data_IF_634647044495
#
_entry.id   IF_634647044495
#
_cell.length_a   1.000
_cell.length_b   1.000
_cell.length_c   1.000
_cell.angle_alpha   90.00
_cell.angle_beta   90.00
_cell.angle_gamma   90.00
#
_symmetry.space_group_name_H-M   'P 1'
#
loop_
_entity.id
_entity.type
_entity.pdbx_description
1 polymer ?
#
# COMPACT_ATOMS: atom_id res chain seq x y z
N UNK A 1 20.91 -6.83 10.46
CA UNK A 1 19.05 -7.17 10.44
C UNK A 1 18.71 -5.72 10.80
N UNK A 2 17.18 -5.96 10.58
CA UNK A 2 16.74 -4.48 10.52
C UNK A 2 15.73 -4.62 11.71
N UNK A 3 15.34 -3.82 12.64
CA UNK A 3 14.60 -3.68 13.29
C UNK A 3 13.31 -3.11 13.19
N UNK A 4 11.86 -3.31 13.44
CA UNK A 4 11.02 -2.38 12.89
C UNK A 4 9.65 -2.15 13.83
N UNK A 5 8.93 -1.67 14.36
CA UNK A 5 8.21 -1.50 14.84
C UNK A 5 6.95 -0.47 14.06
N UNK A 6 5.66 -0.62 14.35
CA UNK A 6 4.41 0.05 13.98
C UNK A 6 3.27 0.60 14.98
N UNK A 7 3.94 2.19 15.51
CA UNK A 7 3.37 2.40 16.78
C UNK A 7 1.85 3.20 15.61
N UNK A 8 0.86 3.11 16.66
CA UNK A 8 -0.64 3.50 16.20
C UNK A 8 -0.43 5.28 16.65
N UNK A 9 -0.98 5.83 15.47
CA UNK A 9 -1.03 7.11 15.40
C UNK A 9 -2.54 7.94 16.25
N UNK A 10 -3.47 7.30 16.57
CA UNK A 10 -4.67 7.37 16.91
C UNK A 10 -5.67 7.68 15.74
N UNK A 11 -4.98 7.69 14.83
CA UNK A 11 -5.92 8.03 13.69
C UNK A 11 -6.85 7.01 13.12
N UNK A 12 -7.95 6.89 12.84
CA UNK A 12 -8.74 6.10 12.02
C UNK A 12 -9.59 6.69 11.56
N UNK A 13 -10.51 5.99 10.42
CA UNK A 13 -11.55 6.25 9.96
C UNK A 13 -12.49 4.87 9.27
N UNK A 14 -13.46 5.41 9.08
CA UNK A 14 -14.37 4.30 8.75
C UNK A 14 -14.89 4.37 7.07
N UNK A 15 -14.62 3.47 6.60
CA UNK A 15 -15.67 3.84 4.91
C UNK A 15 -17.04 2.82 5.09
N UNK A 16 -17.33 3.52 4.09
CA UNK A 16 -18.75 2.47 3.86
C UNK A 16 -19.06 0.98 4.36
N UNK A 17 -19.89 0.48 4.62
CA UNK A 17 -20.04 -0.91 4.90
C UNK A 17 -18.94 -1.58 6.59
N UNK A 18 -18.97 -0.53 7.13
CA UNK A 18 -17.87 -0.12 8.28
C UNK A 18 -16.41 -1.08 8.28
N UNK A 19 -15.72 -0.43 6.69
CA UNK A 19 -14.75 -0.92 6.79
C UNK A 19 -13.37 0.05 7.57
N UNK A 20 -13.13 -0.15 8.03
CA UNK A 20 -11.85 0.27 9.13
C UNK A 20 -10.90 0.47 8.70
N UNK A 21 -9.88 1.83 8.86
CA UNK A 21 -8.83 2.26 8.26
C UNK A 21 -7.82 2.84 9.41
N UNK A 22 -6.86 2.12 10.09
CA UNK A 22 -6.12 2.93 10.80
C UNK A 22 -4.87 3.45 10.53
N UNK A 23 -4.29 4.88 11.28
CA UNK A 23 -2.89 5.29 11.15
C UNK A 23 -2.00 4.81 11.82
N UNK A 24 -0.76 4.53 11.09
CA UNK A 24 0.48 3.78 11.86
C UNK A 24 1.49 4.82 11.23
N UNK A 25 2.69 4.46 11.63
CA UNK A 25 4.13 5.31 11.88
C UNK A 25 4.97 4.02 11.58
N UNK A 26 5.21 3.64 10.60
CA UNK A 26 6.20 2.16 10.44
C UNK A 26 7.66 2.82 10.57
N UNK A 27 8.16 2.68 12.24
CA UNK A 27 9.66 3.12 12.57
C UNK A 27 10.35 1.82 12.12
N UNK A 28 11.41 2.02 11.37
CA UNK A 28 12.59 0.80 11.02
C UNK A 28 14.14 1.55 11.35
N UNK A 29 14.64 0.56 11.51
CA UNK A 29 15.98 1.10 11.42
C UNK A 29 17.21 -0.25 11.29
N UNK A 30 18.32 -0.05 11.33
CA UNK A 30 19.08 -1.54 11.22
C UNK A 30 20.35 -0.47 11.80
N UNK A 31 21.17 -2.21 12.45
CA UNK A 31 22.28 -2.40 13.19
C UNK A 31 23.79 -1.73 12.41
N UNK A 32 23.00 -2.69 10.95
CA UNK A 32 24.58 -2.51 9.99
C UNK A 32 24.70 -1.63 9.03
N UNK A 33 24.32 -0.48 9.32
CA UNK A 33 24.53 0.34 8.05
C UNK A 33 23.23 0.69 7.16
N UNK A 34 22.78 -0.34 6.70
CA UNK A 34 22.22 -0.37 5.40
C UNK A 34 20.76 0.33 5.61
N UNK A 35 20.43 0.83 6.72
CA UNK A 35 19.28 1.63 6.87
C UNK A 35 19.42 2.39 7.91
N UNK A 36 19.04 4.25 7.46
CA UNK A 36 19.17 5.23 8.54
C UNK A 36 17.65 4.93 9.14
N UNK A 37 17.68 5.37 10.76
CA UNK A 37 16.32 5.16 11.64
C UNK A 37 15.34 6.15 10.84
N UNK A 38 14.02 5.33 10.23
CA UNK A 38 12.98 5.47 9.46
C UNK A 38 11.66 5.77 9.90
N UNK A 39 10.93 6.50 9.59
CA UNK A 39 9.65 6.88 10.08
C UNK A 39 9.01 6.73 8.72
N UNK A 40 8.18 6.26 8.97
CA UNK A 40 7.25 6.10 7.14
C UNK A 40 5.53 6.34 8.04
N UNK A 41 4.60 7.25 7.05
CA UNK A 41 3.30 7.25 7.29
C UNK A 41 2.38 6.00 6.94
N UNK A 42 2.34 5.06 7.57
CA UNK A 42 1.37 4.15 6.89
C UNK A 42 -0.51 4.27 7.26
N UNK A 43 -0.86 3.13 6.74
CA UNK A 43 -2.45 2.54 6.89
C UNK A 43 -2.45 1.41 7.13
N UNK A 44 -3.13 0.94 8.09
CA UNK A 44 -3.64 -1.03 8.23
C UNK A 44 -5.21 -0.55 8.09
N UNK A 45 -5.22 -1.50 6.98
CA UNK A 45 -6.99 -1.95 6.91
C UNK A 45 -7.30 -3.34 7.80
N UNK A 46 -7.91 -3.07 8.89
CA UNK A 46 -7.79 -4.25 9.73
C UNK A 46 -8.67 -5.10 9.44
N UNK A 47 -9.38 -5.32 8.78
CA UNK A 47 -10.23 -6.63 8.26
C UNK A 47 -9.32 -7.59 7.24
N UNK A 48 -8.20 -7.08 6.83
CA UNK A 48 -7.00 -7.57 6.28
C UNK A 48 -5.96 -7.39 6.66
N UNK A 49 -5.63 -6.43 7.46
CA UNK A 49 -3.86 -6.09 8.34
C UNK A 49 -3.47 -6.02 6.89
N UNK A 50 -3.81 -5.34 5.88
CA UNK A 50 -2.83 -4.95 4.84
C UNK A 50 -2.25 -3.56 5.13
N UNK A 51 -0.67 -3.25 5.15
CA UNK A 51 0.06 -2.33 5.57
C UNK A 51 0.37 -1.26 3.90
N UNK A 52 -0.19 -0.06 3.99
CA UNK A 52 -0.24 1.02 2.51
C UNK A 52 0.61 2.36 3.06
N UNK A 53 1.59 2.73 3.17
CA UNK A 53 2.14 3.63 2.93
C UNK A 53 1.46 5.12 2.46
N UNK A 54 1.76 5.78 2.97
CA UNK A 54 0.51 7.14 2.92
C UNK A 54 1.59 8.19 1.54
N UNK A 55 1.28 8.15 0.35
CA UNK A 55 1.65 8.41 -0.17
C UNK A 55 1.13 9.64 -0.96
N UNK A 56 1.52 11.31 -0.58
CA UNK A 56 1.08 12.18 -1.77
C UNK A 56 1.43 12.48 -2.81
N UNK A 57 0.75 12.76 -3.94
CA UNK A 57 1.47 13.14 -5.26
C UNK A 57 2.65 12.13 -5.34
N UNK A 58 2.48 10.74 -5.35
CA UNK A 58 3.60 9.94 -5.88
C UNK A 58 4.56 10.12 -4.86
N UNK A 59 4.57 10.76 -3.80
CA UNK A 59 5.78 10.72 -2.94
C UNK A 59 6.02 10.63 -1.37
N UNK A 60 6.43 9.28 -1.44
CA UNK A 60 6.62 9.13 0.58
C UNK A 60 7.41 9.68 1.42
N UNK A 61 6.57 10.54 1.86
CA UNK A 61 7.84 11.62 2.99
C UNK A 61 8.61 10.50 4.31
N UNK A 62 8.90 9.43 4.05
CA UNK A 62 9.60 8.84 4.75
C UNK A 62 10.71 10.03 5.80
N UNK A 63 10.21 10.09 6.75
CA UNK A 63 11.59 10.97 8.00
C UNK A 63 12.55 10.31 7.71
N UNK A 64 14.03 10.55 7.35
CA UNK A 64 15.17 9.67 7.75
C UNK A 64 16.23 10.55 8.64
N UNK A 65 16.39 9.75 9.35
CA UNK A 65 17.87 9.93 10.44
C UNK A 65 18.83 9.31 10.13
N UNK A 66 19.77 9.36 9.57
CA UNK A 66 21.56 9.34 9.11
C UNK A 66 22.12 8.33 10.83
N UNK A 67 22.70 7.65 10.55
CA UNK A 67 23.17 7.43 11.98
C UNK A 67 24.64 8.16 12.64
N UNK A 68 24.88 9.18 11.35
CA UNK A 68 26.49 10.03 11.49
C UNK A 68 25.99 11.37 11.43
N UNK A 69 24.75 11.64 11.87
CA UNK A 69 24.62 12.60 12.03
C UNK A 69 23.61 13.40 13.54
N UNK A 70 23.42 14.10 13.58
CA UNK A 70 23.34 14.28 15.90
C UNK A 70 21.89 14.77 15.49
N UNK A 71 21.16 13.87 16.32
CA UNK A 71 20.01 13.62 15.98
C UNK A 71 18.91 15.21 16.80
N UNK A 72 18.27 16.10 15.80
CA UNK A 72 17.51 17.13 16.23
C UNK A 72 16.24 17.04 16.30
N UNK A 73 15.79 16.88 17.68
CA UNK A 73 14.24 16.37 18.28
C UNK A 73 13.09 17.33 17.73
N UNK A 74 13.67 18.50 17.27
CA UNK A 74 12.61 19.34 16.71
C UNK A 74 12.19 19.45 15.46
N UNK A 75 13.19 19.11 14.64
CA UNK A 75 13.30 19.12 13.35
C UNK A 75 12.33 17.88 13.16
N UNK A 76 12.68 16.65 13.34
CA UNK A 76 11.84 15.45 13.60
C UNK A 76 10.58 15.30 14.29
N UNK A 77 9.89 16.17 15.16
CA UNK A 77 8.86 16.59 15.62
C UNK A 77 8.32 17.41 14.68
N UNK A 78 8.72 18.29 14.12
CA UNK A 78 7.73 19.25 12.91
C UNK A 78 7.32 18.14 11.78
N UNK A 79 8.59 17.51 11.35
CA UNK A 79 7.95 16.50 10.35
C UNK A 79 7.42 15.29 10.62
N UNK A 80 7.14 15.02 11.35
CA UNK A 80 6.20 13.98 11.74
C UNK A 80 4.82 14.56 11.93
N UNK A 81 4.28 15.78 12.66
CA UNK A 81 3.56 16.36 12.46
C UNK A 81 2.68 16.97 11.26
N UNK A 82 3.46 17.35 10.06
CA UNK A 82 3.57 17.15 8.86
C UNK A 82 2.85 15.87 8.26
N UNK A 83 3.72 14.85 8.79
CA UNK A 83 3.55 13.72 7.96
C UNK A 83 1.85 13.18 8.26
N UNK A 84 1.61 13.49 9.75
CA UNK A 84 0.48 13.23 10.02
C UNK A 84 -1.06 13.73 9.76
N UNK A 85 -0.74 15.27 9.57
CA UNK A 85 -1.73 16.85 8.56
C UNK A 85 -2.17 15.74 7.37
N UNK A 86 -1.24 14.44 6.82
CA UNK A 86 -2.03 14.16 5.41
C UNK A 86 -2.92 13.05 5.76
N UNK A 87 -2.95 12.47 6.81
CA UNK A 87 -3.94 11.61 6.99
C UNK A 87 -5.79 11.93 6.26
N UNK A 88 -5.90 13.19 6.34
CA UNK A 88 -7.35 13.48 6.14
C UNK A 88 -7.48 13.64 4.26
N UNK A 89 -6.12 14.10 3.94
CA UNK A 89 -6.19 14.07 2.78
C UNK A 89 -5.84 12.83 1.87
N UNK A 90 -5.35 12.25 2.59
CA UNK A 90 -5.04 10.18 2.08
C UNK A 90 -6.63 9.50 2.12
N UNK A 91 -7.07 9.90 3.30
CA UNK A 91 -8.26 9.47 3.26
C UNK A 91 -9.44 9.89 2.69
N UNK A 92 -9.52 11.11 2.29
CA UNK A 92 -10.41 11.70 1.48
C UNK A 92 -10.22 11.01 -0.25
N UNK A 93 -9.23 10.97 -0.31
CA UNK A 93 -8.62 10.28 -1.50
C UNK A 93 -9.06 8.67 -1.32
N UNK A 94 -8.69 7.79 -0.38
CA UNK A 94 -9.16 6.80 -0.01
C UNK A 94 -11.01 6.40 -0.23
N UNK A 95 -11.91 7.27 -0.03
CA UNK A 95 -13.01 7.09 -0.04
C UNK A 95 -13.23 7.64 -1.12
N UNK A 96 -12.80 8.48 -2.42
CA UNK A 96 -13.32 8.24 -3.40
C UNK A 96 -12.97 7.00 -4.08
N UNK A 97 -11.98 6.13 -3.99
CA UNK A 97 -11.72 4.87 -4.43
C UNK A 97 -12.71 4.10 -3.85
N UNK A 98 -13.27 4.12 -2.70
CA UNK A 98 -14.51 3.10 -2.43
C UNK A 98 -15.92 3.29 -2.93
N UNK A 99 -16.08 4.46 -3.27
CA UNK A 99 -17.07 5.16 -4.54
C UNK A 99 -17.00 4.82 -6.00
N UNK A 100 -16.18 4.94 -6.67
CA UNK A 100 -15.42 4.52 -8.02
C UNK A 100 -15.72 3.24 -7.94
N UNK A 101 -17.06 2.86 -8.92
CA UNK A 101 -17.05 1.33 -9.06
C UNK A 101 -16.21 1.37 -10.43
N UNK A 102 -16.07 -0.35 -10.91
CA UNK A 102 -14.86 -0.42 -11.98
C UNK A 102 -15.71 -1.65 -12.89
N UNK A 103 -15.45 -1.46 -14.06
CA UNK A 103 -15.53 -2.65 -14.83
C UNK A 103 -14.39 -3.68 -15.42
N UNK A 104 -15.09 -4.61 -15.30
CA UNK A 104 -14.21 -6.01 -15.83
C UNK A 104 -12.72 -5.49 -16.41
N UNK A 105 -13.10 -4.87 -17.93
CA UNK A 105 -11.77 -4.55 -18.68
C UNK A 105 -11.03 -3.33 -17.62
N UNK A 106 -11.39 -2.51 -17.09
CA UNK A 106 -10.37 -1.23 -16.41
C UNK A 106 -9.92 -2.49 -15.28
N UNK A 107 -10.84 -3.21 -14.79
CA UNK A 107 -10.03 -3.67 -13.33
C UNK A 107 -8.79 -5.10 -14.21
N UNK A 108 -8.84 -5.66 -14.96
CA UNK A 108 -7.82 -6.53 -15.82
C UNK A 108 -6.96 -5.62 -16.25
N UNK A 109 -6.83 -4.71 -17.17
CA UNK A 109 -5.98 -3.35 -17.17
C UNK A 109 -5.33 -2.59 -16.32
N UNK A 110 -5.79 -2.46 -15.16
CA UNK A 110 -4.84 -2.47 -13.66
C UNK A 110 -4.37 -3.64 -13.42
N UNK A 111 -4.43 -4.34 -13.33
CA UNK A 111 -3.69 -5.80 -12.45
C UNK A 111 -2.42 -5.44 -13.70
N UNK A 112 -3.05 -5.87 -14.85
CA UNK A 112 -1.87 -6.01 -16.02
C UNK A 112 -0.67 -4.85 -15.80
N UNK A 113 -1.36 -3.81 -15.66
CA UNK A 113 0.01 -2.33 -15.20
C UNK A 113 0.85 -2.79 -13.75
N UNK A 114 0.05 -3.32 -13.11
CA UNK A 114 0.37 -2.95 -11.67
C UNK A 114 1.54 -4.40 -11.10
N UNK A 115 0.83 -5.65 -11.83
CA UNK A 115 1.89 -6.62 -11.42
C UNK A 115 2.22 -7.50 -12.16
N UNK A 116 1.95 -6.84 -13.82
CA UNK A 116 2.34 -7.70 -15.52
C UNK A 116 3.62 -6.57 -15.75
N UNK A 117 3.53 -5.34 -15.42
CA UNK A 117 4.51 -4.47 -15.90
C UNK A 117 3.84 -4.06 -17.35
N UNK A 118 2.58 -4.90 -17.81
CA UNK A 118 2.04 -4.34 -19.26
C UNK A 118 1.21 -2.73 -19.19
N UNK A 119 1.82 -1.86 -19.59
CA UNK A 119 1.34 -0.69 -20.23
C UNK A 119 -0.37 -0.63 -20.35
N UNK A 120 -0.88 0.06 -19.79
CA UNK A 120 -2.57 0.29 -20.98
C UNK A 120 -1.71 0.74 -22.18
N UNK A 121 -3.14 -0.36 -23.46
CA UNK A 121 -2.77 -0.51 -24.37
C UNK A 121 -1.45 -0.85 -25.03
N UNK A 122 -0.63 -1.38 -24.53
CA UNK A 122 0.41 -2.22 -25.11
C UNK A 122 -0.15 -3.39 -25.84
N UNK A 123 0.62 -3.90 -26.99
CA UNK A 123 0.30 -5.27 -27.63
C UNK A 123 0.18 -6.43 -26.54
N UNK A 124 -0.42 -7.13 -25.98
CA UNK A 124 -0.38 -8.07 -24.97
C UNK A 124 0.54 -9.49 -25.54
N UNK A 125 1.69 -9.75 -24.47
CA UNK A 125 2.86 -10.62 -24.92
C UNK A 125 1.98 -11.68 -25.10
N UNK A 126 2.99 -12.33 -26.21
CA UNK A 126 2.66 -13.64 -26.11
C UNK A 126 2.36 -14.71 -25.07
N UNK A 127 3.15 -14.58 -24.20
CA UNK A 127 3.59 -14.90 -22.89
C UNK A 127 3.32 -13.92 -21.77
N UNK A 128 2.07 -14.03 -20.86
CA UNK A 128 2.18 -13.50 -19.84
C UNK A 128 3.30 -13.63 -19.12
N UNK A 129 3.84 -12.07 -18.59
CA UNK A 129 4.46 -12.11 -16.93
C UNK A 129 3.78 -12.02 -15.65
N UNK A 130 4.30 -12.75 -14.95
CA UNK A 130 3.62 -13.06 -13.44
C UNK A 130 2.24 -12.81 -14.24
N UNK A 131 1.81 -14.61 -14.53
CA UNK A 131 0.60 -15.02 -14.97
C UNK A 131 -0.42 -15.69 -13.49
N UNK A 132 0.16 -16.45 -12.82
CA UNK A 132 0.13 -16.67 -11.58
C UNK A 132 -0.32 -15.44 -10.40
N UNK A 133 0.23 -14.34 -10.28
CA UNK A 133 0.30 -13.02 -9.47
C UNK A 133 -1.03 -12.47 -10.02
N UNK A 134 -1.22 -12.41 -11.20
CA UNK A 134 -2.40 -11.77 -12.31
C UNK A 134 -3.83 -12.36 -11.71
N UNK A 135 -3.77 -13.80 -12.20
CA UNK A 135 -4.90 -14.87 -11.66
C UNK A 135 -5.06 -14.84 -9.79
N UNK A 136 -4.14 -14.62 -8.87
CA UNK A 136 -3.95 -14.71 -7.71
C UNK A 136 -4.93 -13.01 -7.25
N UNK A 137 -4.45 -11.88 -7.85
CA UNK A 137 -4.81 -10.98 -7.38
C UNK A 137 -6.27 -10.72 -7.82
N UNK A 138 -6.98 -11.32 -8.86
CA UNK A 138 -7.95 -11.13 -9.36
C UNK A 138 -9.05 -11.90 -8.53
N UNK A 139 -8.72 -13.16 -8.49
CA UNK A 139 -9.21 -13.92 -7.08
C UNK A 139 -9.59 -13.32 -6.61
N UNK A 140 -8.33 -12.79 -5.27
CA UNK A 140 -8.38 -11.92 -4.36
C UNK A 140 -9.44 -10.86 -4.26
N UNK A 141 -9.68 -9.77 -5.67
CA UNK A 141 -10.48 -8.65 -5.95
C UNK A 141 -11.57 -9.62 -6.25
N UNK A 142 -12.23 -10.67 -6.46
CA UNK A 142 -13.32 -11.02 -7.51
C UNK A 142 -14.47 -11.70 -5.87
N UNK A 143 -14.06 -11.80 -4.58
CA UNK A 143 -14.45 -12.04 -3.69
C UNK A 143 -13.58 -12.87 -2.63
N UNK A 144 -12.43 -13.31 -2.86
CA UNK A 144 -11.71 -14.42 -2.31
C UNK A 144 -10.37 -13.59 -0.90
N UNK A 145 -10.35 -12.26 -1.10
CA UNK A 145 -10.27 -11.23 -0.24
C UNK A 145 -10.30 -10.67 0.76
N UNK A 146 -9.69 -10.76 1.86
CA UNK A 146 -10.31 -10.63 3.27
C UNK A 146 -11.34 -9.24 3.64
N UNK A 147 -12.41 -9.17 3.40
CA UNK A 147 -13.26 -8.10 3.10
C UNK A 147 -13.72 -7.61 1.65
N UNK A 148 -13.09 -8.29 0.91
CA UNK A 148 -13.61 -7.92 -0.51
C UNK A 148 -14.40 -7.98 -1.01
N UNK A 149 -16.19 -8.83 -0.14
CA UNK A 149 -17.30 -8.61 -0.25
C UNK A 149 -17.85 -7.17 0.18
N UNK A 150 -17.16 -6.35 1.01
CA UNK A 150 -17.68 -5.12 1.90
C UNK A 150 -18.29 -4.15 0.94
N UNK A 151 -19.04 -3.24 1.05
CA UNK A 151 -19.25 -2.63 -0.01
C UNK A 151 -18.21 -1.25 0.16
N UNK A 152 -17.60 -0.75 0.38
CA UNK A 152 -16.33 -0.21 0.18
C UNK A 152 -14.84 -0.52 -0.56
N UNK A 153 -15.38 -2.00 -0.78
CA UNK A 153 -14.24 -2.78 -1.87
C UNK A 153 -14.74 -3.33 -2.75
N UNK A 154 -15.97 -4.06 -3.01
CA UNK A 154 -16.87 -4.74 -3.65
C UNK A 154 -17.03 -4.47 -4.59
N UNK A 155 -16.36 -4.63 -6.11
CA UNK A 155 -16.55 -4.08 -7.69
C UNK A 155 -15.90 -2.40 -7.56
N UNK A 156 -15.15 -1.99 -6.75
CA UNK A 156 -14.74 -0.36 -6.83
C UNK A 156 -12.91 -0.57 -6.97
N UNK A 157 -12.64 0.59 -6.82
CA UNK A 157 -10.91 0.81 -7.28
C UNK A 157 -10.20 0.62 -5.63
N UNK A 158 -11.22 0.84 -4.24
CA UNK A 158 -10.50 0.26 -3.54
C UNK A 158 -10.42 -0.88 -3.18
N UNK A 159 -11.96 -1.87 -3.86
CA UNK A 159 -10.94 -3.25 -3.51
C UNK A 159 -9.93 -3.86 -4.67
N UNK A 160 -9.51 -3.08 -5.94
CA UNK A 160 -8.30 -3.40 -6.59
C UNK A 160 -7.51 -3.31 -6.08
N UNK A 161 -7.07 -2.08 -4.94
CA UNK A 161 -6.37 -1.58 -4.60
C UNK A 161 -5.46 -2.71 -3.18
N UNK A 162 -6.55 -3.02 -2.83
CA UNK A 162 -7.20 -4.09 -1.64
C UNK A 162 -6.09 -5.38 -1.79
N UNK A 163 -7.06 -5.70 -3.13
CA UNK A 163 -6.46 -7.02 -3.79
C UNK A 163 -5.01 -7.23 -3.67
N UNK A 164 -4.29 -6.15 -4.63
CA UNK A 164 -2.50 -6.18 -5.19
C UNK A 164 -2.06 -5.51 -3.21
N UNK A 165 -2.46 -5.07 -2.20
CA UNK A 165 -1.84 -4.62 -0.89
C UNK A 165 -2.09 -6.27 -0.03
N UNK A 166 -3.11 -6.84 -0.47
CA UNK A 166 -3.32 -8.44 0.11
C UNK A 166 -2.60 -9.02 0.04
N UNK A 167 -2.49 -9.42 -1.47
CA UNK A 167 -1.24 -10.46 -2.32
C UNK A 167 0.04 -9.68 -1.78
N UNK A 168 0.49 -8.74 -1.84
CA UNK A 168 1.73 -8.58 -1.67
C UNK A 168 1.95 -9.09 -0.13
N UNK A 169 1.31 -8.52 0.79
CA UNK A 169 1.19 -8.49 2.52
C UNK A 169 1.40 -10.08 2.62
N UNK A 170 0.22 -11.13 1.62
CA UNK A 170 0.05 -12.15 2.97
C UNK A 170 0.10 -13.52 1.74
N UNK A 171 0.21 -13.36 0.64
CA UNK A 171 0.06 -14.11 -0.74
C UNK A 171 1.26 -14.15 -1.82
N UNK A 172 2.05 -13.37 -1.56
CA UNK A 172 3.24 -13.02 -2.94
C UNK A 172 4.27 -14.52 -1.80
N UNK A 173 4.76 -15.24 -3.22
CA UNK A 173 5.18 -16.38 -2.65
C UNK A 173 6.62 -15.75 -2.44
N UNK A 174 7.63 -16.00 -1.42
CA UNK A 174 8.62 -15.36 -0.74
C UNK A 174 9.34 -16.51 0.22
N UNK A 175 11.04 -16.20 0.28
CA UNK A 175 11.23 -17.35 1.13
C UNK A 175 11.38 -17.36 2.44
N UNK A 176 10.72 -16.87 3.23
CA UNK A 176 10.03 -16.74 4.36
C UNK A 176 9.13 -15.28 4.56
N UNK A 177 8.48 -15.39 5.86
CA UNK A 177 7.41 -14.27 6.11
C UNK A 177 8.19 -13.20 6.42
N UNK A 178 9.54 -13.42 7.23
CA UNK A 178 9.85 -12.19 7.66
C UNK A 178 10.72 -11.48 6.40
N UNK A 179 10.99 -12.21 5.38
CA UNK A 179 11.75 -11.93 4.10
C UNK A 179 10.39 -11.34 2.94
N UNK A 180 8.93 -11.64 2.67
CA UNK A 180 7.89 -10.85 2.72
C UNK A 180 7.84 -9.73 3.38
N UNK A 181 7.49 -9.71 4.59
CA UNK A 181 6.91 -8.56 5.20
C UNK A 181 8.07 -7.65 4.81
N UNK A 182 9.93 -7.31 4.54
CA UNK A 182 10.49 -6.78 4.68
C UNK A 182 10.62 -6.23 3.27
N UNK A 183 10.59 -7.14 2.26
CA UNK A 183 9.92 -6.57 0.56
C UNK A 183 8.88 -5.85 0.37
N UNK A 184 7.60 -5.97 1.19
CA UNK A 184 6.32 -5.56 1.35
C UNK A 184 6.57 -4.15 2.28
N UNK A 185 7.53 -3.44 2.80
CA UNK A 185 7.57 -2.72 3.74
C UNK A 185 8.72 -1.64 2.58
N UNK A 186 9.83 -2.27 2.20
CA UNK A 186 11.37 -1.71 2.22
C UNK A 186 11.52 -1.86 0.93
N UNK A 187 10.87 -2.75 -0.02
CA UNK A 187 11.50 -3.46 -1.97
C UNK A 187 10.54 -3.43 -2.38
N UNK A 188 10.90 -4.32 -3.18
CA UNK A 188 9.60 -4.77 -4.54
C UNK A 188 8.34 -4.17 -4.50
N UNK A 189 7.75 -4.97 -2.71
CA UNK A 189 6.44 -5.32 -2.03
C UNK A 189 6.19 -3.73 -2.41
N UNK A 190 6.62 -2.72 -1.58
CA UNK A 190 6.55 -1.66 -1.67
C UNK A 190 6.07 -0.92 -2.37
N UNK A 191 7.15 -1.07 -3.26
CA UNK A 191 6.95 -0.06 -5.10
C UNK A 191 5.76 -0.72 -5.66
N UNK A 192 5.02 -1.94 -5.78
CA UNK A 192 4.53 -2.52 -6.42
C UNK A 192 2.85 -1.75 -5.45
N UNK A 193 2.78 -1.98 -4.20
CA UNK A 193 1.47 -1.04 -3.25
C UNK A 193 1.65 0.20 -3.76
N UNK A 194 2.62 1.54 -4.03
CA UNK A 194 2.47 2.56 -4.64
C UNK A 194 2.32 2.37 -6.14
N UNK A 195 2.91 1.73 -7.01
CA UNK A 195 2.25 1.97 -8.21
C UNK A 195 0.52 1.27 -8.39
N UNK A 196 0.00 0.62 -7.42
CA UNK A 196 -1.27 0.16 -7.25
C UNK A 196 -2.05 1.43 -6.81
N UNK A 197 -1.87 2.18 -5.83
CA UNK A 197 -2.39 3.25 -5.26
C UNK A 197 -2.32 4.32 -6.57
N UNK A 198 -1.40 4.65 -7.46
CA UNK A 198 -1.22 5.49 -8.16
C UNK A 198 -2.09 4.68 -9.33
N UNK A 199 -2.20 4.12 -9.81
CA UNK A 199 -2.81 3.72 -10.91
C UNK A 199 -4.71 3.50 -10.37
N UNK A 200 -4.89 2.71 -9.33
CA UNK A 200 -6.13 3.57 -8.56
C UNK A 200 -6.75 4.71 -8.28
N UNK A 201 -6.03 5.69 -8.07
CA UNK A 201 -5.93 7.23 -8.07
C UNK A 201 -6.58 7.68 -9.75
N UNK A 202 -5.65 7.48 -10.68
CA UNK A 202 -5.63 7.78 -12.00
C UNK A 202 -6.93 7.21 -12.95
N UNK A 203 -7.91 6.21 -12.06
CA UNK A 203 -9.10 5.53 -12.70
C UNK A 203 -10.36 6.41 -11.71
N UNK A 204 -9.66 7.33 -10.63
CA UNK A 204 -10.54 7.93 -10.02
C UNK A 204 -10.82 9.52 -10.43
N UNK A 205 -9.77 9.73 -11.04
CA UNK A 205 -9.10 11.18 -11.86
C UNK A 205 -10.29 11.23 -13.22
#
# INVERSE_FOLDING_TARGET
>A
RKFWALARTGQGTTLRGNDQVNGYLLLATSCDGTLATTATPTTVRVVCNNTLTIALDGTTRAIKVPHNTRFDPQAVKKQLGIAVSQWDTFMHRMRTLSERKVQWHEAMGFFMSVVCDVPPNSKLPEVLPNERALRKVQSLYEGGGRGATLESAQGTAWGLLNAVTEYVDHERRARSTEYRMDSAWFGQGAFIKQRALQAALQLAA
#
